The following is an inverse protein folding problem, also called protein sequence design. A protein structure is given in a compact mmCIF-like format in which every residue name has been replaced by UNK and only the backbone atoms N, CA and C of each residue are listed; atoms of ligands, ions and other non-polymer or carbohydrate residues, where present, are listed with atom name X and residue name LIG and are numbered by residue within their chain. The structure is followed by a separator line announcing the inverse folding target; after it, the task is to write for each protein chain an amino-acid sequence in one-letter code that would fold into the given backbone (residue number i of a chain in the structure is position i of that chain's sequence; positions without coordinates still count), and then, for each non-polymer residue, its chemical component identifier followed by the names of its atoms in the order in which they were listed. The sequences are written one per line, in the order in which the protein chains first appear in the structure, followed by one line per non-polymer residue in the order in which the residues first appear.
data_IF_624968936595
#
_entry.id   IF_624968936595
#
_cell.length_a   1.000
_cell.length_b   1.000
_cell.length_c   1.000
_cell.angle_alpha   90.00
_cell.angle_beta   90.00
_cell.angle_gamma   90.00
#
_symmetry.space_group_name_H-M   'P 1'
#
loop_
_entity.id
_entity.type
_entity.pdbx_description
1 polymer ?
#
# COMPACT_ATOMS: atom_id res chain seq x y z
N UNK A 1 38.15 41.74 15.53
CA UNK A 1 37.36 42.32 14.24
C UNK A 1 37.13 43.46 13.98
N UNK A 2 37.07 44.15 12.95
CA UNK A 2 37.04 45.47 12.68
C UNK A 2 35.65 45.75 13.26
N UNK A 3 35.35 47.44 14.10
CA UNK A 3 33.85 47.61 14.24
C UNK A 3 32.91 47.58 13.08
N UNK A 4 33.24 47.76 12.00
CA UNK A 4 32.68 47.44 11.18
C UNK A 4 31.62 45.97 10.79
N UNK A 5 32.47 44.95 11.11
CA UNK A 5 31.99 43.15 11.10
C UNK A 5 31.06 43.09 12.26
N UNK A 6 31.25 43.85 13.52
CA UNK A 6 30.46 43.68 14.58
C UNK A 6 28.95 44.35 14.27
N UNK A 7 28.52 45.41 13.66
CA UNK A 7 27.76 46.77 13.21
C UNK A 7 26.93 45.82 11.78
N UNK A 8 27.13 45.12 10.99
CA UNK A 8 26.92 44.44 10.31
C UNK A 8 26.43 43.07 10.01
N UNK A 9 26.86 42.19 10.71
CA UNK A 9 26.83 40.81 10.96
C UNK A 9 25.80 40.51 11.95
N UNK A 10 25.68 41.30 13.02
CA UNK A 10 24.94 41.38 14.24
C UNK A 10 23.41 41.28 13.99
N UNK A 11 23.09 42.60 12.87
CA UNK A 11 21.76 43.17 12.68
C UNK A 11 21.55 41.87 11.60
N UNK A 12 22.09 41.71 11.05
CA UNK A 12 22.21 40.65 9.78
C UNK A 12 21.81 39.27 10.23
N UNK A 13 22.17 38.68 11.46
CA UNK A 13 21.88 37.34 11.89
C UNK A 13 20.51 37.42 12.86
N UNK A 14 20.34 38.73 13.19
CA UNK A 14 19.05 39.11 13.98
C UNK A 14 17.52 39.04 12.72
N UNK A 15 18.12 39.68 11.73
CA UNK A 15 17.19 39.48 10.89
C UNK A 15 16.94 38.19 10.53
N UNK A 16 17.97 37.38 9.98
CA UNK A 16 17.45 36.09 9.77
C UNK A 16 16.88 35.17 10.30
N UNK A 17 17.06 35.13 11.91
CA UNK A 17 16.34 34.43 13.10
C UNK A 17 15.18 35.11 12.94
N UNK A 18 14.61 36.55 12.72
CA UNK A 18 13.36 37.19 12.81
C UNK A 18 12.65 36.76 11.49
N UNK A 19 13.17 36.27 10.44
CA UNK A 19 12.59 35.97 8.88
C UNK A 19 12.42 34.41 9.37
N UNK A 20 13.57 33.52 9.70
CA UNK A 20 13.12 32.57 10.50
C UNK A 20 11.82 31.94 11.30
N UNK A 21 12.00 32.89 12.24
CA UNK A 21 10.45 32.53 13.50
C UNK A 21 9.11 33.09 12.50
N UNK A 22 9.38 34.17 11.85
CA UNK A 22 8.17 34.15 11.50
C UNK A 22 8.02 33.64 9.86
N UNK A 23 8.91 33.26 9.77
CA UNK A 23 8.54 31.79 8.70
C UNK A 23 7.81 30.59 9.13
N UNK A 24 8.68 30.10 10.71
CA UNK A 24 7.87 29.14 11.24
C UNK A 24 6.73 29.48 12.13
N UNK A 25 6.01 30.80 12.16
CA UNK A 25 4.71 31.37 12.67
C UNK A 25 3.81 31.23 11.53
N UNK A 26 4.22 31.64 10.40
CA UNK A 26 3.50 31.14 9.15
C UNK A 26 3.52 30.05 8.72
N UNK A 27 4.21 29.09 8.69
CA UNK A 27 4.52 27.75 8.84
C UNK A 27 3.37 27.01 9.51
N UNK A 28 3.04 27.54 11.15
CA UNK A 28 2.20 27.27 12.05
C UNK A 28 0.27 28.20 11.42
N UNK A 29 0.59 28.97 11.05
CA UNK A 29 -0.79 29.04 10.67
C UNK A 29 -1.11 28.20 9.59
N UNK A 30 -0.40 28.03 8.23
CA UNK A 30 -0.89 26.83 7.53
C UNK A 30 -1.05 25.35 8.53
N UNK A 31 -0.68 25.17 9.84
CA UNK A 31 -1.36 24.55 10.34
C UNK A 31 -2.36 24.80 11.39
N UNK A 32 -3.52 25.34 10.76
CA UNK A 32 -4.95 25.67 11.26
C UNK A 32 -5.75 24.59 10.85
N UNK A 33 -5.16 23.41 10.64
CA UNK A 33 -6.14 21.92 10.46
C UNK A 33 -5.52 20.99 11.50
N UNK A 34 -5.11 21.39 12.71
CA UNK A 34 -4.63 20.64 14.11
C UNK A 34 -5.56 21.10 15.19
N UNK A 35 -6.26 21.81 14.80
CA UNK A 35 -7.13 22.70 16.17
C UNK A 35 -8.53 22.57 16.02
N UNK A 36 -8.85 21.24 15.30
CA UNK A 36 -9.97 20.92 15.17
C UNK A 36 -10.82 19.85 15.88
N UNK A 37 -9.49 18.65 15.63
CA UNK A 37 -9.21 17.24 16.37
C UNK A 37 -9.53 17.36 18.19
N UNK A 38 -9.73 18.52 18.75
CA UNK A 38 -9.75 18.21 20.12
C UNK A 38 -11.44 18.65 20.80
N UNK A 39 -12.14 18.87 19.84
CA UNK A 39 -13.52 19.49 20.05
C UNK A 39 -14.65 18.33 19.72
N UNK A 40 -14.19 16.95 18.85
CA UNK A 40 -14.52 16.10 19.39
C UNK A 40 -14.73 15.12 20.73
N UNK A 41 -13.88 15.34 21.32
CA UNK A 41 -13.96 14.06 22.22
C UNK A 41 -14.44 14.48 23.88
N UNK A 42 -15.51 15.74 23.75
CA UNK A 42 -16.19 15.77 24.99
C UNK A 42 -17.91 15.54 24.83
N UNK A 43 -17.83 14.69 24.11
CA UNK A 43 -19.60 14.27 24.00
C UNK A 43 -20.02 12.97 24.40
N UNK A 44 -18.87 12.31 24.71
CA UNK A 44 -19.51 10.59 24.52
C UNK A 44 -19.02 10.41 26.31
N UNK A 45 -19.87 11.24 27.49
CA UNK A 45 -20.09 10.74 28.74
C UNK A 45 -21.28 10.50 29.44
N UNK A 46 -22.22 9.78 27.98
CA UNK A 46 -23.71 9.38 28.18
C UNK A 46 -23.80 8.50 27.36
N UNK A 47 -24.73 7.75 27.67
CA UNK A 47 -25.37 7.23 28.27
C UNK A 47 -25.35 5.55 28.46
N UNK A 48 -25.65 5.05 29.50
CA UNK A 48 -26.09 3.66 30.50
C UNK A 48 -26.89 3.11 29.56
N UNK A 49 -26.70 1.57 30.06
CA UNK A 49 -27.52 0.35 29.81
C UNK A 49 -28.64 0.66 29.86
N UNK A 50 -29.23 -0.12 28.82
CA UNK A 50 -30.76 -0.50 28.88
C UNK A 50 -30.67 -2.04 27.59
N UNK A 51 -31.22 -3.04 27.40
CA UNK A 51 -32.22 -4.30 27.00
C UNK A 51 -32.99 -3.99 28.05
N UNK A 52 -34.26 -4.71 27.12
CA UNK A 52 -34.70 -5.47 25.64
C UNK A 52 -36.05 -4.72 25.38
N UNK A 53 -36.66 -5.52 23.97
CA UNK A 53 -37.83 -6.03 23.57
C UNK A 53 -37.84 -6.26 22.28
N UNK A 54 -38.31 -7.18 21.61
CA UNK A 54 -38.93 -7.76 20.43
C UNK A 54 -39.65 -6.52 19.10
N UNK A 55 -39.53 -6.56 18.21
CA UNK A 55 -40.41 -7.36 17.44
C UNK A 55 -40.30 -7.38 15.62
N UNK A 56 -40.21 -8.16 15.02
CA UNK A 56 -41.18 -8.56 13.49
C UNK A 56 -41.10 -7.51 12.70
N UNK A 57 -41.02 -7.85 11.35
CA UNK A 57 -41.66 -8.04 9.80
C UNK A 57 -41.78 -6.79 8.65
N UNK A 58 -40.90 -7.29 7.70
CA UNK A 58 -40.65 -6.58 5.99
C UNK A 58 -41.86 -6.57 5.34
N UNK A 59 -42.09 -6.24 4.26
CA UNK A 59 -41.14 -5.96 3.18
C UNK A 59 -41.88 -5.04 2.17
N UNK A 60 -40.93 -4.52 0.92
CA UNK A 60 -41.43 -3.94 -0.23
C UNK A 60 -40.66 -2.59 -0.84
N UNK A 61 -39.84 -2.85 -2.05
CA UNK A 61 -39.69 -3.24 -3.66
C UNK A 61 -40.06 -1.94 -4.17
N UNK A 62 -39.11 -1.83 -5.65
CA UNK A 62 -39.47 -1.10 -6.90
C UNK A 62 -38.46 -0.06 -6.68
N UNK A 63 -37.47 0.50 -7.72
CA UNK A 63 -37.44 0.06 -9.04
C UNK A 63 -36.35 0.86 -9.85
N UNK A 64 -35.69 0.49 -10.76
CA UNK A 64 -34.70 1.28 -11.69
C UNK A 64 -35.87 1.28 -13.08
N UNK A 65 -35.26 2.44 -14.03
CA UNK A 65 -33.90 2.88 -14.65
C UNK A 65 -34.41 4.12 -15.20
N UNK A 66 -33.94 5.12 -16.42
CA UNK A 66 -32.64 4.61 -17.09
C UNK A 66 -32.00 5.76 -16.91
N UNK A 67 -30.70 5.50 -17.66
CA UNK A 67 -29.52 6.22 -18.79
C UNK A 67 -30.39 7.32 -19.83
N UNK A 68 -29.87 8.67 -19.95
CA UNK A 68 -29.02 8.60 -21.39
C UNK A 68 -28.34 9.38 -21.82
N UNK A 69 -27.57 9.32 -23.08
CA UNK A 69 -26.12 9.28 -23.20
C UNK A 69 -26.02 11.14 -23.85
N UNK A 70 -24.87 11.45 -24.09
CA UNK A 70 -24.09 12.43 -25.16
C UNK A 70 -24.75 13.67 -25.29
N UNK A 71 -23.62 14.67 -25.04
CA UNK A 71 -23.68 16.08 -25.69
C UNK A 71 -22.16 16.88 -25.35
N UNK A 72 -22.05 17.49 -26.31
CA UNK A 72 -20.35 17.84 -26.21
C UNK A 72 -20.59 19.81 -27.02
N UNK A 73 -20.57 20.64 -26.21
CA UNK A 73 -20.10 21.99 -26.03
C UNK A 73 -19.28 22.65 -25.32
N UNK A 74 -18.72 23.31 -25.73
CA UNK A 74 -17.53 24.41 -24.83
C UNK A 74 -18.49 25.85 -24.15
N UNK A 75 -18.00 26.67 -23.17
CA UNK A 75 -16.75 26.98 -22.91
C UNK A 75 -16.84 28.12 -21.36
N UNK A 76 -15.99 28.30 -20.97
CA UNK A 76 -15.29 29.04 -19.94
C UNK A 76 -15.89 28.92 -18.08
N UNK A 77 -14.42 28.40 -17.46
CA UNK A 77 -13.94 29.48 -16.32
C UNK A 77 -14.64 29.88 -15.47
N UNK A 78 -14.35 29.40 -13.92
CA UNK A 78 -13.74 29.99 -13.07
C UNK A 78 -13.24 28.60 -12.03
N UNK A 79 -12.31 29.42 -11.56
CA UNK A 79 -11.25 28.12 -10.63
C UNK A 79 -12.60 27.58 -8.74
N UNK A 80 -12.38 26.69 -8.81
CA UNK A 80 -12.02 26.03 -7.36
C UNK A 80 -11.49 24.63 -7.21
N UNK A 81 -10.33 25.12 -6.88
CA UNK A 81 -9.36 23.81 -6.72
C UNK A 81 -10.07 23.05 -5.25
N UNK A 82 -10.78 22.28 -5.86
CA UNK A 82 -11.53 21.13 -4.87
C UNK A 82 -10.13 20.10 -4.97
N UNK A 83 -9.26 20.04 -3.79
CA UNK A 83 -8.22 18.70 -3.41
C UNK A 83 -8.93 17.36 -3.99
N UNK A 84 -9.00 17.49 -4.54
CA UNK A 84 -9.04 15.51 -4.95
C UNK A 84 -8.12 14.67 -4.51
N UNK A 85 -8.63 14.22 -3.57
CA UNK A 85 -7.77 13.11 -2.73
C UNK A 85 -7.34 11.86 -3.80
N UNK A 86 -5.61 12.17 -4.37
CA UNK A 86 -5.71 11.15 -5.73
C UNK A 86 -5.43 9.97 -5.03
N UNK A 87 -5.96 9.42 -5.23
CA UNK A 87 -6.45 7.45 -5.05
C UNK A 87 -4.98 7.44 -5.35
N UNK A 88 -4.05 7.00 -4.35
CA UNK A 88 -2.84 6.65 -4.92
C UNK A 88 -3.15 5.56 -5.02
N UNK A 89 -3.21 5.14 -6.27
CA UNK A 89 -2.93 3.29 -6.65
C UNK A 89 -1.57 2.70 -6.54
N UNK A 90 -2.13 1.38 -5.26
CA UNK A 90 -1.06 1.14 -5.30
C UNK A 90 -0.18 0.31 -5.86
N UNK A 91 0.99 -0.26 -5.56
CA UNK A 91 1.84 -1.15 -6.59
C UNK A 91 1.33 -2.22 -6.65
N UNK A 92 1.75 -2.77 -8.06
CA UNK A 92 1.13 -4.24 -8.61
C UNK A 92 1.52 -5.23 -6.63
N UNK A 93 0.90 -6.45 -6.89
CA UNK A 93 0.55 -7.26 -5.56
C UNK A 93 1.02 -6.40 -4.08
N UNK A 94 0.81 -5.13 -4.06
CA UNK A 94 0.63 -4.90 -2.85
C UNK A 94 -0.91 -4.36 -2.64
N UNK A 95 -1.53 -4.05 -1.15
CA UNK A 95 -2.64 -3.14 -0.82
C UNK A 95 -2.01 -2.77 1.21
N UNK A 96 -2.82 -1.69 1.06
CA UNK A 96 -3.84 -1.15 1.93
C UNK A 96 -4.65 -1.61 2.67
N UNK A 97 -4.28 -2.14 3.72
CA UNK A 97 -6.15 -2.75 4.78
C UNK A 97 -6.91 -1.32 4.63
N UNK A 98 -7.90 -1.56 4.43
CA UNK A 98 -8.95 -0.27 4.62
C UNK A 98 -9.64 0.08 6.35
N UNK A 99 -9.44 -1.32 7.19
CA UNK A 99 -9.82 -1.09 8.44
C UNK A 99 -8.63 -0.64 9.04
N UNK A 100 -7.64 -0.72 9.08
CA UNK A 100 -6.63 -0.13 9.77
C UNK A 100 -5.20 0.31 9.17
N UNK A 101 -5.06 0.37 8.34
CA UNK A 101 -4.15 1.39 7.53
C UNK A 101 -2.70 0.39 7.46
N UNK A 102 -2.64 -1.53 7.60
CA UNK A 102 -1.58 -2.21 7.37
C UNK A 102 -1.53 -2.29 6.03
N UNK A 103 -0.01 -2.48 5.66
CA UNK A 103 0.55 -2.22 4.40
C UNK A 103 0.67 -3.71 4.31
N UNK A 104 0.72 -4.69 3.28
CA UNK A 104 0.25 -5.97 3.07
C UNK A 104 1.55 -6.01 1.54
N UNK A 105 2.91 -6.51 1.54
CA UNK A 105 3.27 -6.97 0.17
C UNK A 105 3.60 -8.23 -0.13
N UNK A 106 2.97 -8.63 -0.94
CA UNK A 106 2.97 -10.20 -1.52
C UNK A 106 4.26 -10.28 -2.40
N UNK A 107 4.84 -9.07 -2.85
CA UNK A 107 5.74 -9.52 -4.16
C UNK A 107 6.86 -10.34 -3.63
N UNK A 108 7.33 -10.75 -2.53
CA UNK A 108 8.20 -12.00 -1.94
C UNK A 108 7.08 -13.24 -2.33
N UNK A 109 6.03 -13.40 -2.28
CA UNK A 109 5.36 -14.46 -3.07
C UNK A 109 5.82 -14.77 -4.71
N UNK A 110 5.73 -13.72 -5.22
CA UNK A 110 5.53 -13.38 -7.07
C UNK A 110 7.00 -13.50 -7.42
N UNK A 111 6.77 -13.92 -9.10
CA UNK A 111 8.44 -13.77 -9.35
C UNK A 111 8.55 -12.42 -9.67
N UNK A 112 7.99 -11.05 -9.34
CA UNK A 112 8.74 -9.98 -9.10
C UNK A 112 9.70 -9.87 -7.87
N UNK A 113 9.52 -10.82 -6.61
CA UNK A 113 9.97 -10.64 -5.69
C UNK A 113 11.63 -11.70 -6.03
N UNK A 114 11.60 -12.32 -7.43
CA UNK A 114 12.43 -13.72 -7.39
C UNK A 114 13.46 -13.27 -8.34
N UNK A 115 13.90 -11.97 -9.32
CA UNK A 115 14.39 -11.77 -10.49
C UNK A 115 13.57 -12.12 -11.32
N UNK A 116 12.29 -11.67 -11.57
CA UNK A 116 11.72 -12.09 -12.27
C UNK A 116 11.90 -13.74 -12.91
N UNK A 117 12.00 -14.44 -12.26
CA UNK A 117 12.18 -16.23 -12.40
C UNK A 117 10.63 -17.15 -11.71
N UNK A 118 9.82 -17.57 -12.53
CA UNK A 118 8.83 -17.98 -12.06
C UNK A 118 8.76 -18.87 -11.10
N UNK A 119 8.33 -18.53 -10.25
CA UNK A 119 7.94 -18.92 -8.42
C UNK A 119 6.54 -19.78 -8.42
N UNK A 120 6.58 -21.01 -9.04
CA UNK A 120 5.32 -22.02 -9.05
C UNK A 120 5.26 -22.44 -7.23
N UNK A 121 3.83 -22.22 -7.02
CA UNK A 121 3.57 -23.03 -5.87
C UNK A 121 2.70 -24.53 -6.15
N UNK A 122 3.02 -25.53 -5.67
CA UNK A 122 2.22 -26.52 -5.84
C UNK A 122 1.43 -26.46 -4.23
N UNK A 123 0.11 -27.55 -4.83
CA UNK A 123 -1.00 -27.87 -4.01
C UNK A 123 -1.66 -29.37 -4.53
N UNK A 124 -1.85 -30.22 -3.77
CA UNK A 124 -2.49 -31.61 -3.87
C UNK A 124 -3.87 -31.39 -3.39
N UNK A 125 -4.63 -32.07 -4.61
CA UNK A 125 -5.96 -32.15 -4.04
C UNK A 125 -5.78 -33.78 -3.65
N UNK A 126 -6.13 -34.24 -2.45
CA UNK A 126 -5.90 -35.55 -2.34
C UNK A 126 -7.54 -35.90 -2.71
N UNK A 127 -8.79 -35.52 -2.43
CA UNK A 127 -9.93 -35.11 -3.12
C UNK A 127 -10.16 -35.92 -4.29
N UNK A 128 -9.54 -34.78 -5.14
CA UNK A 128 -9.99 -34.42 -6.44
C UNK A 128 -8.23 -35.48 -7.56
N UNK A 129 -7.53 -35.69 -7.18
CA UNK A 129 -6.10 -36.73 -7.86
C UNK A 129 -5.37 -35.43 -8.51
N UNK A 130 -5.98 -34.08 -8.36
CA UNK A 130 -5.23 -33.58 -9.44
C UNK A 130 -3.94 -32.54 -8.39
N UNK A 131 -2.94 -32.52 -9.21
CA UNK A 131 -1.83 -31.54 -8.62
C UNK A 131 -1.87 -30.00 -9.34
N UNK A 132 -1.71 -29.39 -8.48
CA UNK A 132 -2.09 -27.77 -8.67
C UNK A 132 -0.92 -27.26 -8.57
N UNK A 133 -0.80 -26.27 -9.80
CA UNK A 133 0.21 -25.40 -10.17
C UNK A 133 0.10 -24.08 -9.80
N UNK A 134 0.15 -22.84 -8.84
CA UNK A 134 -0.58 -21.89 -8.46
C UNK A 134 1.03 -20.56 -8.50
N UNK A 135 0.75 -19.36 -9.44
CA UNK A 135 1.39 -18.51 -8.97
C UNK A 135 0.42 -17.31 -8.12
N UNK A 136 1.41 -17.02 -7.75
CA UNK A 136 1.09 -15.26 -6.71
C UNK A 136 1.32 -14.33 -7.36
N UNK A 137 0.38 -13.63 -7.93
CA UNK A 137 0.27 -11.96 -9.12
C UNK A 137 1.49 -12.33 -10.34
N UNK A 138 2.15 -13.15 -10.40
CA UNK A 138 2.43 -13.82 -11.87
C UNK A 138 2.17 -15.07 -12.31
N UNK A 139 2.64 -15.18 -13.59
CA UNK A 139 2.33 -16.16 -14.18
C UNK A 139 3.92 -17.15 -13.60
N UNK A 140 3.37 -18.94 -13.34
CA UNK A 140 3.85 -19.63 -12.75
C UNK A 140 4.39 -20.82 -13.93
N UNK A 141 4.02 -20.45 -15.10
CA UNK A 141 4.84 -21.37 -16.18
C UNK A 141 6.42 -21.21 -16.64
N UNK A 142 7.14 -22.39 -16.90
CA UNK A 142 8.69 -21.72 -17.26
C UNK A 142 8.19 -21.50 -18.74
N UNK A 143 9.06 -20.91 -19.45
CA UNK A 143 9.37 -20.71 -21.00
C UNK A 143 9.61 -22.00 -21.74
N UNK A 144 9.54 -22.76 -21.15
CA UNK A 144 9.74 -23.83 -22.01
C UNK A 144 8.26 -24.88 -22.35
N UNK A 145 7.33 -24.60 -21.32
CA UNK A 145 6.17 -25.12 -22.14
C UNK A 145 5.27 -24.84 -22.71
N UNK A 146 5.58 -24.09 -24.21
CA UNK A 146 4.99 -22.91 -25.10
C UNK A 146 4.28 -23.93 -25.78
N UNK A 147 4.15 -25.06 -25.74
CA UNK A 147 3.64 -25.80 -27.22
C UNK A 147 2.01 -25.65 -27.13
N UNK A 148 1.27 -24.70 -28.06
CA UNK A 148 0.15 -25.01 -27.87
C UNK A 148 -1.05 -26.01 -27.81
N UNK A 149 -0.47 -26.91 -28.36
CA UNK A 149 -1.02 -28.16 -28.15
C UNK A 149 -0.80 -29.08 -26.54
N UNK A 150 -0.62 -28.31 -25.77
CA UNK A 150 -0.32 -29.10 -24.30
C UNK A 150 -1.33 -28.25 -23.63
N UNK A 151 -2.18 -27.72 -23.94
CA UNK A 151 -2.78 -26.74 -22.85
C UNK A 151 -4.37 -26.48 -23.27
N UNK A 152 -5.22 -26.70 -22.66
CA UNK A 152 -6.76 -27.16 -23.08
C UNK A 152 -7.30 -25.53 -23.58
N UNK A 153 -8.62 -25.47 -24.41
CA UNK A 153 -9.17 -24.61 -24.48
C UNK A 153 -8.24 -23.11 -25.14
N UNK A 154 -6.97 -23.52 -26.02
CA UNK A 154 -6.34 -22.49 -26.36
C UNK A 154 -6.28 -21.19 -25.51
N UNK A 155 -5.92 -21.35 -24.37
CA UNK A 155 -6.01 -20.16 -23.54
C UNK A 155 -4.68 -19.56 -23.46
N UNK A 156 -4.18 -18.27 -23.82
CA UNK A 156 -3.08 -17.41 -23.69
C UNK A 156 -1.93 -17.90 -22.64
N UNK A 157 -0.54 -18.88 -22.37
CA UNK A 157 -0.10 -19.10 -22.03
C UNK A 157 0.54 -18.06 -20.91
N UNK A 158 0.61 -17.15 -21.62
CA UNK A 158 1.36 -16.26 -20.74
C UNK A 158 1.07 -15.37 -19.48
N UNK A 159 -0.66 -15.26 -19.82
CA UNK A 159 -1.66 -14.92 -18.84
C UNK A 159 -1.98 -16.16 -17.82
N UNK A 160 -1.31 -17.24 -17.64
CA UNK A 160 -2.11 -18.33 -16.76
C UNK A 160 -1.25 -17.96 -15.39
N UNK A 161 -2.14 -17.95 -14.43
CA UNK A 161 -2.36 -17.49 -13.21
C UNK A 161 -2.54 -18.92 -12.41
N UNK A 162 -3.15 -19.65 -12.22
CA UNK A 162 -3.14 -21.22 -11.83
C UNK A 162 -3.49 -22.30 -12.70
N UNK A 163 -2.71 -23.47 -12.55
CA UNK A 163 -3.56 -24.65 -13.73
C UNK A 163 -3.30 -25.94 -12.60
N UNK A 164 -3.80 -26.94 -13.37
CA UNK A 164 -3.54 -28.20 -12.97
C UNK A 164 -3.36 -29.35 -14.43
N UNK A 165 -2.81 -30.17 -14.02
CA UNK A 165 -2.34 -31.42 -15.04
C UNK A 165 -3.67 -32.60 -15.11
N UNK A 166 -4.70 -32.47 -15.96
CA UNK A 166 -5.95 -33.56 -16.28
C UNK A 166 -4.85 -34.62 -16.48
N UNK A 167 -5.47 -35.51 -15.20
CA UNK A 167 -4.61 -37.00 -15.37
C UNK A 167 -5.42 -37.83 -16.61
N UNK A 168 -6.49 -37.68 -17.19
CA UNK A 168 -6.87 -38.37 -18.29
C UNK A 168 -6.18 -37.97 -19.91
N UNK A 169 -6.37 -36.50 -20.03
CA UNK A 169 -6.27 -35.77 -20.78
C UNK A 169 -4.08 -35.58 -20.85
N UNK A 170 -3.99 -35.51 -20.16
CA UNK A 170 -2.49 -35.22 -19.75
C UNK A 170 -2.28 -33.72 -20.14
N UNK A 171 -3.38 -32.92 -20.27
CA UNK A 171 -2.96 -31.40 -20.58
C UNK A 171 -3.18 -30.59 -19.32
N UNK A 172 -2.58 -29.37 -19.84
CA UNK A 172 -2.63 -28.49 -18.76
C UNK A 172 -3.95 -27.54 -19.01
N UNK A 173 -4.57 -27.65 -17.46
CA UNK A 173 -5.82 -26.94 -17.49
C UNK A 173 -5.53 -25.69 -16.75
N UNK A 174 -5.66 -24.54 -17.57
CA UNK A 174 -6.04 -23.34 -17.02
C UNK A 174 -7.12 -22.93 -16.02
N UNK A 175 -6.94 -22.38 -15.19
CA UNK A 175 -7.86 -22.08 -13.43
C UNK A 175 -7.82 -20.69 -13.28
N UNK A 176 -7.59 -19.84 -14.31
CA UNK A 176 -7.52 -18.74 -14.38
C UNK A 176 -6.55 -17.61 -14.75
N UNK A 177 -6.53 -16.50 -15.36
CA UNK A 177 -5.54 -15.67 -15.52
C UNK A 177 -4.79 -14.78 -14.58
N UNK A 178 -3.80 -14.67 -13.90
CA UNK A 178 -3.16 -14.22 -13.12
C UNK A 178 -3.31 -12.57 -12.93
N UNK A 179 -3.86 -12.42 -11.40
CA UNK A 179 -4.29 -10.67 -11.51
C UNK A 179 -3.13 -9.97 -10.42
N UNK A 180 -2.29 -9.06 -10.60
CA UNK A 180 -1.63 -8.53 -9.45
C UNK A 180 -2.25 -7.88 -8.38
N UNK A 181 -3.45 -7.55 -8.24
CA UNK A 181 -4.29 -6.91 -7.48
C UNK A 181 -5.03 -7.91 -6.58
N UNK A 182 -4.56 -7.72 -5.08
CA UNK A 182 -5.23 -8.39 -4.13
C UNK A 182 -6.28 -7.48 -3.94
N UNK A 183 -7.48 -7.98 -3.29
CA UNK A 183 -8.47 -7.13 -2.42
C UNK A 183 -9.09 -7.90 -0.99
N UNK A 184 -9.47 -7.03 -0.18
CA UNK A 184 -10.03 -7.35 0.95
C UNK A 184 -11.60 -7.53 0.74
N UNK A 185 -11.85 -8.58 1.29
CA UNK A 185 -13.18 -9.14 1.18
C UNK A 185 -13.49 -9.22 2.79
N UNK A 186 -14.54 -8.44 3.38
CA UNK A 186 -14.43 -7.99 4.43
C UNK A 186 -13.17 -8.16 5.08
N UNK A 187 -12.85 -9.06 6.11
CA UNK A 187 -11.87 -9.51 6.93
C UNK A 187 -10.80 -10.10 6.41
N UNK A 188 -10.62 -10.71 5.03
CA UNK A 188 -10.06 -11.78 4.15
C UNK A 188 -9.55 -11.14 3.25
N UNK A 189 -7.89 -11.54 2.69
CA UNK A 189 -7.06 -10.64 2.03
C UNK A 189 -7.38 -11.48 0.87
N UNK A 190 -7.79 -11.59 -0.43
CA UNK A 190 -7.94 -12.48 -1.22
C UNK A 190 -7.45 -11.92 -2.85
N UNK A 191 -7.16 -12.86 -3.29
CA UNK A 191 -6.43 -12.37 -5.12
C UNK A 191 -7.44 -13.34 -5.82
N UNK A 192 -8.00 -13.05 -7.04
CA UNK A 192 -8.71 -13.68 -7.93
C UNK A 192 -8.44 -13.86 -9.36
N UNK A 193 -7.95 -14.87 -9.60
CA UNK A 193 -8.06 -14.86 -10.85
C UNK A 193 -9.18 -15.93 -11.96
N UNK A 194 -9.45 -15.07 -13.69
CA UNK A 194 -10.70 -15.35 -13.90
C UNK A 194 -10.07 -15.93 -14.91
N UNK A 195 -11.22 -16.17 -16.28
CA UNK A 195 -10.80 -16.72 -17.53
C UNK A 195 -10.09 -17.40 -17.70
N UNK A 196 -10.35 -18.77 -16.71
CA UNK A 196 -9.37 -20.05 -17.52
C UNK A 196 -10.39 -20.88 -18.21
N UNK A 197 -9.75 -21.79 -18.75
CA UNK A 197 -10.31 -23.16 -19.44
C UNK A 197 -11.49 -22.85 -18.87
N UNK A 198 -12.34 -23.56 -20.06
CA UNK A 198 -13.93 -23.87 -19.63
C UNK A 198 -14.09 -24.87 -18.72
N UNK A 199 -15.21 -24.82 -17.80
CA UNK A 199 -15.71 -25.43 -17.41
C UNK A 199 -17.23 -26.54 -17.68
N UNK A 200 -17.49 -27.44 -17.20
CA UNK A 200 -18.47 -28.17 -17.93
C UNK A 200 -19.84 -27.82 -17.37
N UNK A 201 -20.12 -26.33 -16.51
CA UNK A 201 -21.45 -26.24 -16.17
C UNK A 201 -21.18 -24.94 -17.04
N UNK A 202 -22.66 -24.32 -17.26
CA UNK A 202 -23.45 -23.66 -17.99
C UNK A 202 -24.00 -22.33 -17.36
N UNK A 203 -23.82 -21.29 -17.44
CA UNK A 203 -24.49 -19.99 -17.15
C UNK A 203 -25.90 -20.12 -17.80
N UNK A 204 -26.94 -20.53 -16.67
CA UNK A 204 -28.65 -20.82 -16.79
C UNK A 204 -29.72 -19.28 -17.67
N UNK A 205 -28.84 -17.92 -17.41
CA UNK A 205 -29.59 -17.14 -18.25
C UNK A 205 -28.78 -17.00 -19.12
N UNK A 206 -28.04 -17.33 -19.63
CA UNK A 206 -27.07 -17.14 -20.86
C UNK A 206 -26.78 -17.69 -21.97
N UNK A 207 -26.94 -19.02 -21.25
CA UNK A 207 -26.70 -20.60 -21.64
C UNK A 207 -25.31 -20.26 -21.98
N UNK A 208 -24.19 -19.72 -21.64
CA UNK A 208 -22.74 -19.52 -22.13
C UNK A 208 -21.92 -20.68 -21.29
N UNK A 209 -21.09 -21.46 -21.74
CA UNK A 209 -20.30 -22.02 -20.58
C UNK A 209 -19.17 -20.85 -19.41
N UNK A 210 -19.56 -21.69 -18.88
CA UNK A 210 -18.39 -20.96 -17.54
C UNK A 210 -17.21 -21.29 -17.89
N UNK A 211 -16.31 -20.46 -17.24
CA UNK A 211 -14.96 -20.10 -17.00
C UNK A 211 -14.10 -20.75 -15.65
N UNK A 212 -13.36 -21.51 -15.24
CA UNK A 212 -12.57 -21.78 -14.56
C UNK A 212 -12.14 -20.58 -13.56
N UNK A 213 -12.41 -20.08 -12.64
CA UNK A 213 -11.67 -19.11 -11.70
C UNK A 213 -10.98 -20.12 -10.68
N UNK A 214 -10.25 -18.98 -10.05
CA UNK A 214 -9.36 -19.35 -8.49
C UNK A 214 -9.68 -18.31 -7.50
N UNK A 215 -9.53 -18.38 -6.60
CA UNK A 215 -9.66 -17.42 -5.54
C UNK A 215 -8.92 -18.48 -4.51
N UNK A 216 -7.88 -17.11 -4.24
CA UNK A 216 -6.69 -17.34 -3.12
C UNK A 216 -7.06 -16.56 -2.04
N UNK A 217 -6.83 -17.14 -0.67
CA UNK A 217 -7.20 -16.32 0.05
C UNK A 217 -5.62 -16.60 0.78
N UNK A 218 -5.27 -15.63 1.52
CA UNK A 218 -4.21 -15.27 2.53
C UNK A 218 -4.36 -15.11 3.91
N UNK A 219 -3.82 -16.01 4.49
CA UNK A 219 -3.41 -15.68 6.16
C UNK A 219 -1.87 -15.40 6.59
N UNK A 220 -1.97 -14.67 7.38
CA UNK A 220 -1.11 -14.40 8.31
C UNK A 220 -0.34 -14.98 8.91
N UNK A 221 0.88 -15.85 8.56
CA UNK A 221 1.57 -16.40 9.93
C UNK A 221 2.80 -16.06 9.71
N UNK A 222 2.66 -14.93 11.13
CA UNK A 222 3.84 -14.80 11.70
C UNK A 222 4.96 -15.70 12.30
N UNK A 223 4.70 -16.55 12.84
CA UNK A 223 5.59 -17.90 13.18
C UNK A 223 6.32 -18.45 12.23
N UNK A 224 6.22 -18.54 11.22
CA UNK A 224 6.35 -19.55 10.30
C UNK A 224 7.68 -19.50 9.94
N UNK A 225 8.57 -20.21 10.39
CA UNK A 225 10.42 -20.32 10.28
C UNK A 225 10.48 -21.08 8.37
N UNK A 226 9.24 -21.77 8.23
CA UNK A 226 8.90 -22.62 6.40
C UNK A 226 8.86 -21.30 5.35
N UNK A 227 9.03 -22.12 4.45
CA UNK A 227 9.10 -21.09 2.81
C UNK A 227 7.28 -20.83 3.15
N UNK A 228 6.43 -19.64 2.29
CA UNK A 228 5.36 -19.70 2.33
C UNK A 228 4.12 -21.21 1.32
N UNK A 229 3.22 -21.50 2.34
CA UNK A 229 2.74 -22.81 1.97
C UNK A 229 1.58 -22.73 1.25
N UNK A 230 0.68 -23.54 -0.02
CA UNK A 230 -0.37 -23.07 -0.37
C UNK A 230 -1.54 -25.01 -0.62
N UNK A 231 -2.23 -24.42 0.41
CA UNK A 231 -3.19 -25.16 0.52
C UNK A 231 -4.46 -25.69 -0.10
N UNK A 232 -4.71 -26.58 -1.17
CA UNK A 232 -5.88 -26.64 -1.44
C UNK A 232 -7.43 -26.90 -0.32
N UNK A 233 -8.49 -26.08 -0.84
CA UNK A 233 -9.28 -25.66 0.14
C UNK A 233 -10.75 -26.90 -0.27
N UNK A 234 -11.06 -26.44 -1.44
CA UNK A 234 -12.32 -27.43 -2.30
C UNK A 234 -12.54 -26.72 -3.67
N UNK A 235 -13.31 -26.99 -4.23
CA UNK A 235 -14.09 -26.53 -5.85
C UNK A 235 -15.49 -26.45 -5.42
N UNK A 236 -15.89 -26.07 -6.67
CA UNK A 236 -17.35 -25.80 -6.59
C UNK A 236 -17.36 -26.23 -8.17
N UNK A 237 -18.26 -27.43 -8.21
CA UNK A 237 -18.79 -28.02 -9.88
C UNK A 237 -17.55 -27.68 -10.55
N UNK A 238 -16.10 -28.33 -9.97
CA UNK A 238 -15.00 -28.32 -10.61
C UNK A 238 -14.62 -26.83 -11.76
N UNK A 239 -15.42 -25.67 -11.10
CA UNK A 239 -14.89 -24.50 -11.97
C UNK A 239 -14.74 -23.60 -11.02
N UNK A 240 -14.93 -23.32 -9.88
CA UNK A 240 -14.69 -22.31 -8.79
C UNK A 240 -12.98 -23.38 -7.68
N UNK A 241 -12.48 -22.69 -8.14
CA UNK A 241 -11.14 -23.21 -7.27
C UNK A 241 -10.74 -22.31 -5.83
N UNK A 242 -10.75 -23.12 -4.61
CA UNK A 242 -10.32 -22.44 -3.64
C UNK A 242 -9.07 -22.49 -2.98
N UNK A 243 -8.49 -21.88 -2.81
CA UNK A 243 -6.64 -22.34 -1.56
C UNK A 243 -6.57 -21.18 -1.24
N UNK A 244 -6.06 -21.35 0.63
CA UNK A 244 -5.16 -20.86 1.53
C UNK A 244 -4.10 -20.87 1.42
N UNK A 245 -3.38 -19.54 1.34
CA UNK A 245 -2.46 -19.40 1.05
C UNK A 245 -1.55 -18.78 2.60
N UNK A 246 -0.68 -19.18 3.05
CA UNK A 246 -0.25 -19.11 5.09
C UNK A 246 0.83 -18.37 4.19
N UNK A 247 1.73 -17.35 4.98
CA UNK A 247 2.64 -16.57 4.73
C UNK A 247 2.89 -15.06 5.80
N UNK A 248 4.36 -15.16 5.96
CA UNK A 248 4.87 -13.77 6.67
C UNK A 248 4.60 -13.06 6.04
N UNK A 249 4.57 -12.71 4.73
CA UNK A 249 3.98 -12.09 3.52
C UNK A 249 2.85 -10.94 3.61
N UNK A 250 1.91 -12.07 4.17
CA UNK A 250 0.35 -11.71 4.35
C UNK A 250 0.22 -10.45 5.48
N UNK A 251 1.25 -11.10 6.07
CA UNK A 251 1.28 -9.83 7.41
C UNK A 251 1.46 -8.62 7.64
N UNK A 252 0.34 -8.10 7.53
CA UNK A 252 0.52 -6.46 7.94
C UNK A 252 1.37 -5.91 8.47
N UNK A 253 2.45 -5.15 7.88
CA UNK A 253 3.60 -3.98 8.26
C UNK A 253 3.21 -2.46 8.20
N UNK A 254 4.08 -1.94 9.36
CA UNK A 254 3.72 -0.72 8.85
C UNK A 254 4.05 0.39 7.84
N UNK A 255 3.34 0.91 7.11
CA UNK A 255 3.03 1.42 5.68
C UNK A 255 4.34 2.31 5.92
N UNK A 256 5.51 2.16 4.88
CA UNK A 256 6.78 3.08 4.81
C UNK A 256 6.58 4.65 5.45
N UNK A 257 6.57 4.61 6.49
CA UNK A 257 6.23 6.07 6.86
C UNK A 257 7.49 7.21 6.18
N UNK A 258 7.38 7.96 5.59
CA UNK A 258 8.50 8.80 4.71
C UNK A 258 9.56 9.04 5.21
N UNK A 259 9.88 8.09 5.74
CA UNK A 259 11.47 8.76 6.63
C UNK A 259 12.35 10.03 6.27
N UNK A 260 12.17 10.78 5.43
CA UNK A 260 12.31 11.93 4.64
C UNK A 260 12.05 12.92 6.38
N UNK A 261 10.93 12.68 7.29
CA UNK A 261 11.13 13.96 8.35
C UNK A 261 12.21 13.40 9.12
N UNK A 262 12.69 12.14 9.84
CA UNK A 262 13.66 12.30 10.40
C UNK A 262 14.86 12.08 9.81
N UNK A 263 15.24 11.81 7.91
CA UNK A 263 16.47 12.78 7.90
C UNK A 263 16.74 14.64 7.63
N UNK A 264 15.12 15.35 7.84
CA UNK A 264 15.40 16.58 8.04
C UNK A 264 15.39 16.74 9.43
N UNK A 265 15.09 16.18 10.70
CA UNK A 265 15.32 16.41 12.02
C UNK A 265 17.01 16.08 12.37
N UNK A 266 17.96 15.45 11.81
CA UNK A 266 19.10 14.84 12.07
C UNK A 266 20.00 16.46 11.22
N UNK A 267 19.63 16.68 9.87
CA UNK A 267 20.54 18.06 9.76
C UNK A 267 20.15 19.62 10.26
N UNK A 268 19.08 19.37 10.80
CA UNK A 268 18.81 20.74 11.29
C UNK A 268 19.44 20.57 12.91
N UNK A 269 19.66 19.35 13.43
CA UNK A 269 21.26 19.41 14.42
C UNK A 269 21.94 19.52 14.24
N UNK A 270 22.65 18.65 13.29
CA UNK A 270 23.59 19.50 12.87
C UNK A 270 24.00 20.31 12.83
N UNK A 271 23.30 20.85 11.92
CA UNK A 271 23.53 22.58 11.37
C UNK A 271 23.81 23.43 12.70
N UNK A 272 22.90 22.99 13.50
CA UNK A 272 22.72 23.54 15.04
C UNK A 272 23.81 23.83 15.73
N UNK A 273 24.38 22.21 15.65
CA UNK A 273 25.71 21.77 16.32
C UNK A 273 26.93 23.20 15.79
N UNK A 274 27.38 22.97 14.66
CA UNK A 274 28.16 23.85 13.95
C UNK A 274 27.94 25.30 14.15
N UNK A 275 27.03 25.34 14.68
CA UNK A 275 26.69 27.50 14.49
C UNK A 275 26.78 27.55 15.94
N UNK A 276 26.77 26.71 17.18
CA UNK A 276 27.46 26.84 17.89
C UNK A 276 28.62 26.80 18.58
N UNK A 277 29.55 25.69 18.00
CA UNK A 277 30.78 25.54 17.64
C UNK A 277 31.31 26.96 16.73
N UNK A 278 30.76 27.47 15.66
CA UNK A 278 31.57 28.38 15.04
C UNK A 278 31.20 29.31 15.97
N UNK A 279 29.74 30.12 16.64
CA UNK A 279 29.79 31.12 17.16
C UNK A 279 30.30 31.20 18.70
N UNK A 280 30.88 29.74 19.51
CA UNK A 280 31.01 30.07 20.53
C UNK A 280 33.39 30.04 20.03
N UNK A 281 33.54 29.31 18.92
CA UNK A 281 35.49 29.55 18.72
C UNK A 281 35.34 31.25 18.53
N UNK A 282 34.47 31.71 17.91
CA UNK A 282 34.70 33.76 17.27
C UNK A 282 34.29 33.79 18.82
N UNK A 283 33.57 33.57 19.59
CA UNK A 283 33.52 34.84 20.76
C UNK A 283 34.60 34.93 21.66
N UNK A 284 35.31 33.50 21.69
CA UNK A 284 36.62 33.06 22.72
C UNK A 284 38.08 33.65 21.98
N UNK A 285 38.05 33.78 20.57
CA UNK A 285 39.08 34.49 20.27
C UNK A 285 38.79 36.13 20.35
N UNK A 286 37.89 36.68 20.11
CA UNK A 286 37.13 38.10 20.83
C UNK A 286 37.46 38.07 22.03
N UNK A 287 37.11 37.62 23.39
CA UNK A 287 37.33 38.01 24.14
C UNK A 287 38.93 37.97 24.34
N UNK A 288 39.94 36.81 23.89
CA UNK A 288 40.84 36.58 24.61
C UNK A 288 42.21 37.88 23.54
N UNK A 289 41.66 38.51 22.53
CA UNK A 289 42.07 38.91 22.16
C UNK A 289 41.92 40.86 22.38
N UNK A 290 40.74 40.85 23.21
CA UNK A 290 40.60 42.41 23.81
C UNK A 290 40.50 42.11 25.21
N UNK A 291 41.31 40.70 26.07
CA UNK A 291 42.13 40.86 27.10
C UNK A 291 43.99 41.66 26.88
N UNK A 292 44.08 41.10 26.04
CA UNK A 292 45.62 41.36 25.48
C UNK A 292 45.81 42.92 24.93
N UNK A 293 45.12 43.74 24.82
CA UNK A 293 44.95 44.84 24.30
C UNK A 293 44.84 45.14 25.97
N UNK A 294 43.82 45.43 26.91
CA UNK A 294 43.78 46.25 27.93
C UNK A 294 45.14 45.23 29.09
N UNK A 295 45.84 44.62 28.47
CA UNK A 295 47.46 44.09 29.40
C UNK A 295 48.34 45.12 28.68
N UNK A 296 48.21 45.54 27.58
CA UNK A 296 49.47 46.39 27.11
C UNK A 296 49.39 47.68 27.39
N UNK A 297 48.07 48.52 27.90
CA UNK A 297 47.43 49.66 27.74
C UNK A 297 48.22 50.07 29.84
N UNK A 298 48.13 48.77 30.68
CA UNK A 298 48.16 49.09 31.75
C UNK A 298 50.02 49.15 31.84
N UNK A 299 50.81 48.91 31.01
CA UNK A 299 52.62 49.07 31.07
C UNK A 299 53.06 50.00 30.40
N UNK A 300 52.31 50.94 30.05
CA UNK A 300 52.55 52.09 29.80
C UNK A 300 52.57 53.27 30.64
#
# INVERSE_FOLDING_TARGET
MSKLVRRAIIPAITLLFIICITILEKSKSNTSLYDKSSEIFDSISHFTFASPHEQKSSPNAQEFPPHPSSGQLTTDKQNAEHEESKEEVPDPCTIKNPLNQGFIDLRGLSAMGNENKPMPWKSRGYDSGKNFTIGICSNPFKQSHNEVSEIQDSVNSTMIGAYYIDPTTNKYVSMGEYSSHPIFRGRKLTLTYENGSFCNAYDLSTGARLRKTTILTFTCDREMSAKASVSYVGSSNDCTFFFEVRSHHACPTAAKANNMAAAWIFLFIFLAALAVYFSGGLLYKHMKASRKDNRGTSKA
#
